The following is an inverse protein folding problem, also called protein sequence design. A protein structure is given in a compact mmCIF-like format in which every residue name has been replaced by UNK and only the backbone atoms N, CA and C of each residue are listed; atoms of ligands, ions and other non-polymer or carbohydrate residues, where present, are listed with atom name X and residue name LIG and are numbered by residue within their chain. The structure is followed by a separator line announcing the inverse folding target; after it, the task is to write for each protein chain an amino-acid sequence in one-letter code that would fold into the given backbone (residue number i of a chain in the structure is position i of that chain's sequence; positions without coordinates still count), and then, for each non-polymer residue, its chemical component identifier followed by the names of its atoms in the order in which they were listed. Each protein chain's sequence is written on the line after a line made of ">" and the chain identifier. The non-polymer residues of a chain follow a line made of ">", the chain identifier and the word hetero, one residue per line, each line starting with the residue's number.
data_IF_683524570400
#
_entry.id   IF_683524570400
#
_cell.length_a   1.000
_cell.length_b   1.000
_cell.length_c   1.000
_cell.angle_alpha   90.00
_cell.angle_beta   90.00
_cell.angle_gamma   90.00
#
_symmetry.space_group_name_H-M   'P 1'
#
loop_
_entity.id
_entity.type
_entity.pdbx_description
1 polymer ?
#
# COMPACT_ATOMS: atom_id res chain seq x y z
N UNK A 1 12.08 -11.50 19.66
CA UNK A 1 11.19 -10.29 19.21
C UNK A 1 9.74 -10.77 18.22
N UNK A 2 8.67 -9.92 18.57
CA UNK A 2 7.49 -10.41 17.47
C UNK A 2 8.46 -9.86 16.18
N UNK A 3 8.62 -10.42 15.21
CA UNK A 3 8.02 -9.83 13.80
C UNK A 3 7.54 -8.76 13.41
N UNK A 4 7.69 -7.69 12.55
CA UNK A 4 6.87 -6.98 12.48
C UNK A 4 6.28 -6.05 11.00
N UNK A 5 5.22 -6.58 10.84
CA UNK A 5 4.88 -6.49 9.16
C UNK A 5 4.33 -4.96 9.11
N UNK A 6 4.11 -4.42 7.73
CA UNK A 6 3.34 -3.32 7.44
C UNK A 6 2.84 -3.68 6.22
N UNK A 7 1.39 -3.34 6.10
CA UNK A 7 0.86 -3.63 4.53
C UNK A 7 0.41 -2.32 4.13
N UNK A 8 0.72 -1.48 3.27
CA UNK A 8 -0.03 -0.23 2.54
C UNK A 8 -0.61 -0.71 1.73
N UNK A 9 -2.31 -0.33 1.50
CA UNK A 9 -3.29 -0.21 0.93
C UNK A 9 -3.85 0.81 0.52
N UNK A 10 -4.93 0.91 -0.64
CA UNK A 10 -5.57 2.09 -1.09
C UNK A 10 -6.88 2.41 -0.41
N UNK A 11 -7.17 1.19 -0.32
CA UNK A 11 -8.87 1.00 0.63
C UNK A 11 -8.82 -0.41 1.61
N UNK A 12 -9.45 -0.25 2.13
CA UNK A 12 -9.95 -1.69 2.77
C UNK A 12 -11.45 -2.60 2.04
N UNK A 13 -12.01 -1.49 1.62
CA UNK A 13 -13.36 -1.95 0.88
C UNK A 13 -13.28 -2.31 -0.47
N UNK A 14 -14.22 -2.95 -1.68
CA UNK A 14 -14.35 -2.48 -2.89
C UNK A 14 -14.00 -3.69 -4.17
N UNK A 15 -12.59 -4.23 -3.36
CA UNK A 15 -12.12 -5.38 -4.31
C UNK A 15 -12.13 -6.91 -4.19
N UNK A 16 -11.49 -7.49 -4.89
CA UNK A 16 -10.76 -8.75 -4.94
C UNK A 16 -9.60 -8.86 -4.27
N UNK A 17 -8.69 -7.67 -4.10
CA UNK A 17 -7.32 -7.60 -3.37
C UNK A 17 -7.49 -7.27 -2.17
N UNK A 18 -8.55 -6.90 -1.79
CA UNK A 18 -8.97 -6.60 0.16
C UNK A 18 -9.26 -7.80 0.80
N UNK A 19 -10.01 -8.22 -0.01
CA UNK A 19 -10.72 -9.78 0.11
C UNK A 19 -8.89 -10.76 0.87
N UNK A 20 -8.52 -10.41 -0.46
CA UNK A 20 -7.47 -11.55 -0.42
C UNK A 20 -6.19 -10.85 0.86
N UNK A 21 -6.35 -9.86 1.26
CA UNK A 21 -5.90 -9.44 2.30
C UNK A 21 -6.51 -10.04 3.81
N UNK A 22 -7.90 -9.15 3.70
CA UNK A 22 -8.19 -10.16 4.38
C UNK A 22 -7.98 -11.42 4.94
N UNK A 23 -8.07 -12.28 3.85
CA UNK A 23 -8.20 -14.02 3.99
C UNK A 23 -7.14 -14.15 4.26
N UNK A 24 -5.92 -13.27 4.13
CA UNK A 24 -4.01 -13.43 4.27
C UNK A 24 -3.90 -13.14 6.00
N UNK A 25 -4.75 -11.90 6.01
CA UNK A 25 -4.19 -11.72 7.40
C UNK A 25 -4.83 -12.27 8.82
N UNK A 26 -6.40 -13.14 8.27
CA UNK A 26 -6.95 -14.30 9.35
C UNK A 26 -6.13 -14.90 9.23
N UNK A 27 -5.43 -15.32 8.43
CA UNK A 27 -4.49 -16.93 8.36
C UNK A 27 -3.18 -16.50 9.36
N UNK A 28 -2.38 -15.42 9.67
CA UNK A 28 -1.83 -15.11 10.34
C UNK A 28 -2.06 -14.69 11.73
N UNK A 29 -3.24 -14.94 12.16
CA UNK A 29 -3.71 -14.47 13.72
C UNK A 29 -3.11 -15.38 14.27
N UNK A 30 -2.98 -14.89 15.45
CA UNK A 30 -2.36 -15.92 16.66
C UNK A 30 -0.56 -16.53 16.17
N UNK A 31 -0.47 -16.28 14.92
CA UNK A 31 0.97 -16.48 14.67
C UNK A 31 2.31 -16.00 15.28
N UNK A 32 2.06 -15.07 15.93
CA UNK A 32 3.06 -13.95 16.50
C UNK A 32 3.37 -13.03 16.57
N UNK A 33 2.66 -12.52 15.10
CA UNK A 33 3.06 -11.12 14.30
C UNK A 33 2.68 -9.92 14.58
N UNK A 34 3.43 -9.27 14.30
CA UNK A 34 2.99 -7.56 14.84
C UNK A 34 2.57 -6.86 13.72
N UNK A 35 1.53 -6.75 13.40
CA UNK A 35 1.21 -6.44 11.63
C UNK A 35 0.13 -4.68 11.97
N UNK A 36 0.63 -4.13 11.52
CA UNK A 36 0.10 -2.65 10.86
C UNK A 36 -0.56 -2.78 9.09
N UNK A 37 -1.76 -1.99 9.14
CA UNK A 37 -1.81 -1.91 7.87
C UNK A 37 -2.16 -0.05 7.79
N UNK A 38 -1.24 0.75 6.62
CA UNK A 38 -1.98 2.30 6.29
C UNK A 38 -2.54 1.89 5.31
N UNK A 39 -3.99 2.65 5.14
CA UNK A 39 -4.64 2.81 4.27
C UNK A 39 -4.59 4.40 4.02
N UNK A 40 -4.98 4.43 2.51
CA UNK A 40 -4.77 5.81 2.10
C UNK A 40 -5.98 6.81 2.25
N UNK A 41 -7.14 6.38 2.51
CA UNK A 41 -8.12 6.79 3.17
C UNK A 41 -8.86 6.19 4.28
N UNK A 42 -9.10 7.56 5.24
CA UNK A 42 -10.01 6.95 6.60
C UNK A 42 -11.81 6.46 6.02
N UNK A 43 -11.36 5.05 6.29
CA UNK A 43 -12.59 4.64 6.46
C UNK A 43 -13.26 3.49 7.76
N UNK A 44 -14.04 2.78 7.77
CA UNK A 44 -14.43 1.94 8.64
C UNK A 44 -14.46 0.51 8.74
N UNK A 45 -13.25 0.10 9.47
CA UNK A 45 -13.05 -1.02 9.30
C UNK A 45 -13.95 -2.18 8.84
N UNK A 46 -14.03 -2.94 7.65
CA UNK A 46 -14.95 -3.84 7.56
C UNK A 46 -15.08 -5.03 8.85
N UNK A 47 -15.96 -5.97 8.99
CA UNK A 47 -16.17 -6.49 9.79
C UNK A 47 -15.39 -7.84 8.97
N UNK A 48 -14.53 -9.06 9.77
CA UNK A 48 -13.92 -10.15 9.55
C UNK A 48 -12.08 -9.75 9.46
N UNK A 49 -11.70 -8.52 9.86
CA UNK A 49 -10.34 -8.35 10.11
C UNK A 49 -9.82 -8.85 11.35
N UNK A 50 -8.94 -9.43 11.81
CA UNK A 50 -8.50 -9.44 13.50
C UNK A 50 -8.44 -8.64 14.04
N UNK A 51 -9.06 -8.61 15.30
CA UNK A 51 -9.06 -7.80 16.15
C UNK A 51 -7.61 -6.57 17.17
N UNK A 52 -6.70 -7.70 16.77
CA UNK A 52 -5.11 -7.60 16.86
C UNK A 52 -4.26 -6.63 15.51
N UNK A 53 -4.93 -6.55 14.44
CA UNK A 53 -4.10 -5.52 13.69
C UNK A 53 -4.34 -3.42 14.19
N UNK A 54 -3.22 -3.51 13.72
CA UNK A 54 -3.10 -1.53 14.04
C UNK A 54 -3.46 -1.06 12.74
N UNK A 55 -4.73 -0.53 12.24
CA UNK A 55 -5.29 0.61 11.35
C UNK A 55 -4.54 1.73 11.34
N UNK A 56 -4.33 2.39 10.74
CA UNK A 56 -3.45 3.72 10.25
C UNK A 56 -4.08 4.38 9.07
N UNK A 57 -4.45 5.74 8.74
CA UNK A 57 -5.18 6.31 7.71
C UNK A 57 -4.15 7.48 7.49
N UNK A 58 -3.92 7.57 6.20
CA UNK A 58 -3.27 8.69 5.59
C UNK A 58 -4.23 9.87 5.47
N UNK A 59 -5.49 10.05 5.08
CA UNK A 59 -6.12 10.81 4.52
C UNK A 59 -7.02 10.83 5.86
N UNK A 60 -7.67 11.82 5.31
CA UNK A 60 -8.87 11.79 6.83
C UNK A 60 -10.12 11.93 6.06
N UNK A 61 -11.16 11.11 6.52
CA UNK A 61 -12.80 11.14 5.75
C UNK A 61 -14.07 11.69 6.51
N UNK A 62 -14.43 12.93 6.13
CA UNK A 62 -15.77 13.64 6.31
C UNK A 62 -17.04 12.53 6.56
N UNK A 63 -17.62 12.44 7.93
CA UNK A 63 -18.81 12.17 8.12
C UNK A 63 -19.63 13.12 7.90
N UNK A 64 -20.88 12.80 7.89
CA UNK A 64 -21.91 13.09 7.99
C UNK A 64 -22.70 13.93 9.10
N UNK A 65 -22.66 15.25 8.63
CA UNK A 65 -23.03 15.64 10.45
C UNK A 65 -21.54 16.68 11.05
N UNK A 66 -20.69 16.27 9.82
CA UNK A 66 -19.63 17.11 10.40
C UNK A 66 -19.59 18.88 10.74
N UNK A 67 -19.23 19.63 11.53
CA UNK A 67 -19.38 20.98 11.27
C UNK A 67 -18.91 21.84 10.29
N UNK A 68 -19.03 22.91 10.16
CA UNK A 68 -17.55 23.60 9.21
C UNK A 68 -16.43 23.80 9.47
N UNK A 69 -16.04 24.00 10.77
CA UNK A 69 -14.79 23.74 10.93
C UNK A 69 -14.09 22.61 10.95
N UNK A 70 -14.44 21.23 10.89
CA UNK A 70 -14.20 20.27 11.13
C UNK A 70 -14.14 20.06 9.44
N UNK A 71 -14.89 20.45 8.40
CA UNK A 71 -14.67 20.34 7.01
C UNK A 71 -13.26 20.95 6.60
N UNK A 72 -13.39 22.53 7.29
CA UNK A 72 -12.19 23.17 6.52
C UNK A 72 -10.81 22.35 6.87
N UNK A 73 -10.75 22.20 8.50
CA UNK A 73 -9.83 21.54 9.07
C UNK A 73 -9.03 20.16 8.08
N UNK A 74 -10.42 19.28 8.30
CA UNK A 74 -9.73 17.96 7.53
C UNK A 74 -9.69 18.28 5.80
N UNK A 75 -10.45 19.13 5.10
CA UNK A 75 -10.17 19.46 3.57
C UNK A 75 -9.04 20.49 3.67
N UNK A 76 -7.78 21.10 4.71
CA UNK A 76 -6.88 22.07 4.71
C UNK A 76 -5.81 20.70 4.89
N UNK A 77 -5.81 20.04 5.94
CA UNK A 77 -4.96 18.84 5.63
C UNK A 77 -4.80 17.95 4.85
N UNK A 78 -5.76 17.54 4.82
CA UNK A 78 -6.10 16.50 3.45
C UNK A 78 -4.72 16.82 2.30
N UNK A 79 -5.58 18.14 1.84
CA UNK A 79 -4.70 19.31 0.64
C UNK A 79 -3.30 19.00 1.09
N UNK A 80 -2.82 19.52 2.70
CA UNK A 80 -1.75 19.29 2.57
C UNK A 80 -0.49 18.62 2.32
N UNK A 81 -1.41 17.07 2.67
CA UNK A 81 -0.80 15.85 2.75
C UNK A 81 -0.55 15.72 1.16
N UNK A 82 -1.69 15.59 0.18
CA UNK A 82 -1.33 15.59 -1.02
C UNK A 82 -0.79 16.42 -2.11
N UNK A 83 -0.69 17.53 -1.63
CA UNK A 83 0.57 18.62 -2.10
C UNK A 83 2.43 17.52 -1.50
N UNK A 84 2.12 17.52 -0.36
CA UNK A 84 3.48 16.56 -0.20
C UNK A 84 3.84 15.38 -1.02
N UNK A 85 2.74 14.74 -0.81
CA UNK A 85 2.23 13.22 -1.48
C UNK A 85 3.25 14.05 -2.84
N UNK A 86 2.37 14.79 -3.69
CA UNK A 86 2.79 14.92 -5.23
C UNK A 86 4.01 15.43 -5.62
N UNK A 87 4.72 16.51 -4.22
CA UNK A 87 5.42 17.12 -5.12
C UNK A 87 6.96 16.30 -4.32
N UNK A 88 7.04 16.50 -3.02
CA UNK A 88 7.98 15.72 -2.03
C UNK A 88 8.26 13.98 -2.52
N UNK A 89 10.17 13.91 -2.94
CA UNK A 89 10.10 12.66 -2.81
C UNK A 89 9.65 11.49 -2.02
N UNK A 90 9.87 10.60 -2.76
CA UNK A 90 8.46 9.54 -1.41
C UNK A 90 8.85 8.74 -0.24
N UNK A 91 10.37 9.16 -0.02
CA UNK A 91 11.07 8.58 1.03
C UNK A 91 10.85 9.66 2.49
N UNK A 92 10.66 11.10 1.66
CA UNK A 92 10.11 12.25 2.70
C UNK A 92 9.17 12.09 3.11
N UNK A 93 7.65 11.48 2.13
CA UNK A 93 6.53 11.26 2.58
C UNK A 93 6.55 10.44 3.31
N UNK A 94 7.47 8.94 3.25
CA UNK A 94 7.05 7.87 4.35
C UNK A 94 7.21 8.30 5.49
N UNK A 95 9.03 9.18 5.50
CA UNK A 95 9.37 9.48 6.93
C UNK A 95 8.24 10.62 7.94
N UNK A 96 7.54 11.26 7.49
CA UNK A 96 6.71 12.07 7.62
C UNK A 96 5.24 11.67 8.30
N UNK A 97 4.52 10.46 7.74
CA UNK A 97 3.43 9.94 7.99
C UNK A 97 3.75 8.13 8.06
N UNK A 98 4.83 7.81 7.83
CA UNK A 98 4.50 6.31 8.19
C UNK A 98 6.01 6.47 9.69
N UNK A 99 4.86 5.49 10.58
CA UNK A 99 5.65 5.64 12.21
C UNK A 99 5.80 4.32 12.24
N UNK A 100 6.88 4.19 12.90
CA UNK A 100 7.55 2.76 13.08
C UNK A 100 9.04 2.40 11.99
N UNK A 101 9.22 1.30 12.86
CA UNK A 101 10.64 0.37 11.81
C UNK A 101 9.60 -1.06 11.56
N UNK A 102 9.67 -2.15 10.38
CA UNK A 102 9.21 -2.81 10.22
C UNK A 102 10.29 -3.90 9.97
N UNK A 103 10.24 -4.85 9.68
CA UNK A 103 11.14 -6.19 9.42
C UNK A 103 10.60 -6.57 7.89
N UNK A 104 9.47 -6.46 7.63
CA UNK A 104 8.39 -6.77 6.47
C UNK A 104 7.32 -5.38 6.39
N UNK A 105 8.02 -5.06 4.68
CA UNK A 105 7.09 -3.85 4.84
C UNK A 105 6.37 -4.01 2.91
N UNK A 106 5.16 -4.27 3.20
CA UNK A 106 4.51 -5.10 1.98
C UNK A 106 3.54 -3.85 1.19
N UNK A 107 3.27 -3.44 -0.23
CA UNK A 107 2.45 -2.88 -0.88
C UNK A 107 1.56 -3.84 -1.56
N UNK A 108 0.63 -3.72 -0.67
CA UNK A 108 -0.44 -4.74 -1.05
C UNK A 108 -1.25 -4.48 -2.20
N UNK A 109 -1.44 -3.07 -2.52
CA UNK A 109 -1.82 -3.05 -4.11
C UNK A 109 -0.93 -1.83 -5.12
N UNK A 110 -1.29 -1.89 -6.15
CA UNK A 110 -0.57 -0.72 -7.00
C UNK A 110 -1.21 0.59 -6.75
N UNK A 111 0.11 1.29 -7.36
CA UNK A 111 -0.54 3.05 -7.39
C UNK A 111 0.29 3.54 -5.86
N UNK A 112 -1.15 4.34 -5.14
CA UNK A 112 -0.52 4.88 -4.05
C UNK A 112 0.37 4.07 -3.24
N UNK A 113 0.14 2.97 -2.76
CA UNK A 113 0.66 1.82 -1.79
C UNK A 113 1.71 1.55 -1.66
N UNK A 114 2.30 1.18 -3.52
CA UNK A 114 3.16 1.05 -4.06
C UNK A 114 4.41 2.45 -3.86
N UNK A 115 4.07 3.45 -4.21
CA UNK A 115 4.64 4.77 -4.22
C UNK A 115 5.02 5.04 -2.41
N UNK A 116 4.02 4.86 -1.68
CA UNK A 116 4.70 5.23 -0.40
C UNK A 116 5.32 3.89 0.24
N UNK A 117 5.10 2.58 0.19
CA UNK A 117 5.77 2.00 0.23
C UNK A 117 7.36 1.96 -0.12
N UNK A 118 7.96 2.17 -1.53
CA UNK A 118 8.57 2.11 -2.01
C UNK A 118 9.85 3.49 -1.55
N UNK A 119 9.06 4.57 -0.90
CA UNK A 119 10.02 5.34 -0.49
C UNK A 119 10.65 4.93 1.30
N UNK A 120 10.51 3.80 2.15
CA UNK A 120 10.57 3.65 2.95
C UNK A 120 11.74 3.80 3.41
N UNK A 121 12.60 4.49 4.21
CA UNK A 121 13.85 4.26 4.45
C UNK A 121 14.89 3.84 5.21
N UNK A 122 14.15 2.46 5.59
CA UNK A 122 14.98 1.32 6.44
C UNK A 122 15.56 0.34 5.62
N UNK A 123 16.27 0.10 5.69
CA UNK A 123 17.43 -0.64 4.71
C UNK A 123 17.18 -2.17 5.15
N UNK A 124 16.90 -2.47 6.67
CA UNK A 124 16.76 -3.94 7.10
C UNK A 124 15.94 -4.12 7.18
N UNK A 125 14.98 -3.44 6.63
CA UNK A 125 13.10 -4.47 5.99
C UNK A 125 13.41 -4.97 5.02
N UNK A 126 12.45 -5.79 4.43
CA UNK A 126 12.29 -6.64 3.28
C UNK A 126 10.88 -5.80 2.48
N UNK A 127 10.96 -5.78 1.45
CA UNK A 127 10.25 -5.37 0.72
C UNK A 127 9.84 -5.75 -0.12
N UNK A 128 8.42 -5.98 0.08
CA UNK A 128 7.27 -6.48 -1.14
C UNK A 128 6.30 -5.63 -1.96
N UNK A 129 6.51 -6.00 -3.26
CA UNK A 129 5.12 -4.92 -4.00
C UNK A 129 4.24 -6.24 -4.49
N UNK A 130 2.71 -6.19 -4.36
CA UNK A 130 1.44 -7.08 -4.86
C UNK A 130 1.03 -6.45 -5.91
N UNK A 131 0.76 -7.61 -7.40
CA UNK A 131 0.44 -6.98 -8.04
C UNK A 131 -0.88 -7.76 -8.42
N UNK A 132 -2.03 -6.57 -8.49
CA UNK A 132 -3.34 -7.74 -9.18
C UNK A 132 -3.97 -7.52 -10.45
N UNK A 133 -3.23 -6.74 -10.61
CA UNK A 133 -3.85 -6.43 -12.22
C UNK A 133 -2.91 -6.39 -13.43
N UNK A 134 -3.04 -6.66 -14.64
CA UNK A 134 -2.15 -6.29 -15.64
C UNK A 134 -2.44 -4.76 -16.14
N UNK A 135 -0.99 -4.29 -15.83
CA UNK A 135 -0.56 -2.90 -15.72
C UNK A 135 -0.58 -2.50 -17.62
N UNK A 136 -0.37 -3.65 -18.52
CA UNK A 136 -0.36 -3.29 -19.86
C UNK A 136 -2.19 -3.06 -20.49
N UNK A 137 -2.31 -4.02 -19.49
CA UNK A 137 -4.06 -3.82 -20.42
C UNK A 137 -4.66 -2.53 -19.36
N UNK A 138 -4.67 -2.27 -18.16
CA UNK A 138 -5.33 -1.29 -17.39
C UNK A 138 -4.56 -0.11 -16.39
N UNK A 139 -3.46 0.70 -16.91
CA UNK A 139 -2.58 1.82 -16.08
C UNK A 139 -3.27 2.39 -15.51
N UNK A 140 -4.05 2.30 -14.37
CA UNK A 140 -4.98 2.93 -13.64
C UNK A 140 -3.83 3.64 -12.81
N UNK A 141 -2.42 3.25 -12.49
CA UNK A 141 -1.82 3.61 -11.54
C UNK A 141 -0.72 5.11 -11.75
N UNK A 142 -0.54 5.47 -12.86
CA UNK A 142 -0.08 6.64 -13.27
C UNK A 142 -0.77 7.63 -12.55
N UNK A 143 -1.42 7.84 -11.63
CA UNK A 143 -1.70 9.36 -11.44
C UNK A 143 -1.10 9.37 -10.05
N UNK A 144 -0.98 8.08 -9.55
CA UNK A 144 -0.47 7.90 -8.28
C UNK A 144 1.29 8.69 -7.95
N UNK A 145 1.68 8.39 -9.10
CA UNK A 145 2.93 8.78 -9.56
C UNK A 145 3.25 10.37 -10.35
N UNK A 146 4.29 10.49 -10.48
CA UNK A 146 4.86 12.51 -10.68
C UNK A 146 4.69 11.96 -12.21
N UNK A 147 5.11 10.68 -12.82
CA UNK A 147 5.71 10.36 -13.98
C UNK A 147 5.84 8.59 -14.22
N UNK A 148 5.23 8.50 -15.58
CA UNK A 148 6.29 6.91 -15.88
C UNK A 148 7.37 6.34 -15.60
N UNK A 149 8.65 7.17 -15.31
CA UNK A 149 9.72 7.02 -14.84
C UNK A 149 9.83 6.81 -13.08
N UNK A 150 8.78 7.76 -12.05
CA UNK A 150 8.93 7.27 -11.04
C UNK A 150 8.06 5.80 -10.64
N UNK A 151 7.18 5.72 -11.39
CA UNK A 151 6.59 4.66 -10.95
C UNK A 151 7.45 3.36 -11.47
N UNK A 152 8.06 3.80 -12.58
CA UNK A 152 9.32 2.17 -12.71
C UNK A 152 10.18 2.10 -11.56
N UNK A 153 11.02 3.21 -11.55
CA UNK A 153 11.79 3.51 -10.44
C UNK A 153 11.17 2.35 -8.88
N UNK A 154 9.58 3.18 -8.77
CA UNK A 154 9.06 2.77 -7.60
C UNK A 154 9.53 1.21 -7.37
N UNK A 155 8.85 0.25 -8.50
CA UNK A 155 8.95 -1.07 -8.46
C UNK A 155 10.43 -1.51 -8.31
N UNK A 156 11.43 -0.68 -7.94
CA UNK A 156 12.56 -1.63 -8.15
C UNK A 156 13.28 -1.13 -6.92
N UNK A 157 12.55 -0.65 -6.01
CA UNK A 157 12.90 -0.75 -5.08
C UNK A 157 12.62 -1.44 -4.22
N UNK A 158 12.20 -2.83 -4.47
CA UNK A 158 11.53 -4.20 -3.99
C UNK A 158 12.29 -5.02 -4.23
N UNK A 159 12.44 -5.64 -2.95
CA UNK A 159 13.24 -6.60 -2.87
C UNK A 159 12.56 -8.04 -3.77
N UNK A 160 11.07 -8.25 -3.75
CA UNK A 160 10.54 -9.05 -4.36
C UNK A 160 8.96 -8.25 -4.96
N UNK A 161 8.63 -8.70 -6.11
CA UNK A 161 7.50 -8.14 -6.65
C UNK A 161 6.75 -8.94 -6.69
N UNK A 162 5.70 -9.34 -6.94
CA UNK A 162 4.66 -11.08 -6.33
C UNK A 162 3.48 -10.61 -7.58
N UNK A 163 2.96 -11.15 -8.82
CA UNK A 163 2.12 -10.97 -9.21
C UNK A 163 1.16 -12.06 -9.19
N UNK A 164 -0.42 -11.61 -9.24
CA UNK A 164 -1.28 -12.71 -8.81
C UNK A 164 -1.34 -13.55 -10.19
N UNK A 165 -0.82 -13.61 -11.46
CA UNK A 165 -0.64 -14.46 -12.45
C UNK A 165 0.42 -14.01 -12.99
N UNK A 166 0.77 -14.89 -14.40
CA UNK A 166 1.83 -14.88 -15.56
C UNK A 166 1.82 -13.48 -16.29
N UNK A 167 0.68 -13.73 -16.50
CA UNK A 167 0.56 -11.99 -17.31
C UNK A 167 0.51 -10.84 -16.97
N UNK A 168 -0.07 -10.92 -15.52
CA UNK A 168 0.07 -9.54 -14.34
C UNK A 168 1.82 -9.61 -14.25
N UNK A 169 2.76 -11.00 -14.29
CA UNK A 169 4.14 -10.82 -13.87
C UNK A 169 5.01 -10.24 -15.28
N UNK A 170 4.45 -10.49 -16.38
CA UNK A 170 4.95 -10.02 -17.41
C UNK A 170 4.50 -8.34 -17.68
N UNK A 171 3.43 -7.91 -17.63
CA UNK A 171 3.13 -6.59 -17.58
C UNK A 171 4.00 -5.77 -16.58
N UNK A 172 3.90 -6.58 -15.43
CA UNK A 172 4.96 -5.05 -14.53
C UNK A 172 6.14 -5.40 -14.99
N UNK A 173 6.71 -6.51 -15.19
CA UNK A 173 8.28 -6.67 -15.75
C UNK A 173 8.37 -5.61 -17.22
N UNK A 174 7.87 -5.58 -18.05
CA UNK A 174 7.65 -5.01 -19.38
C UNK A 174 7.40 -3.47 -18.62
N UNK A 175 7.02 -2.81 -17.98
CA UNK A 175 6.99 -1.33 -17.57
C UNK A 175 7.94 -1.12 -16.41
N UNK A 176 8.39 -2.32 -15.62
CA UNK A 176 9.05 -1.41 -15.03
C UNK A 176 10.74 -1.92 -15.19
N UNK A 177 11.11 -2.54 -16.08
CA UNK A 177 11.88 -3.24 -16.44
C UNK A 177 12.70 -4.30 -16.06
N UNK A 178 13.83 -4.72 -15.70
CA UNK A 178 14.85 -5.80 -15.20
C UNK A 178 14.39 -5.36 -13.13
N UNK A 179 13.88 -6.46 -12.49
CA UNK A 179 13.16 -6.27 -10.78
C UNK A 179 14.20 -7.30 -10.20
N UNK A 180 14.54 -7.00 -9.15
CA UNK A 180 15.44 -8.37 -8.41
C UNK A 180 14.94 -9.06 -8.38
N UNK A 181 13.60 -9.78 -7.82
CA UNK A 181 12.89 -11.20 -7.65
C UNK A 181 11.78 -10.35 -8.29
N UNK A 182 11.23 -11.64 -8.93
CA UNK A 182 9.90 -11.23 -9.82
C UNK A 182 8.88 -12.78 -9.63
N UNK A 183 8.30 -12.51 -8.97
CA UNK A 183 7.12 -13.93 -8.51
C UNK A 183 5.73 -13.96 -8.79
N UNK A 184 5.19 -15.35 -9.24
CA UNK A 184 3.78 -15.46 -9.50
C UNK A 184 3.45 -16.37 -7.99
N UNK A 185 2.52 -15.70 -7.74
CA UNK A 185 1.61 -16.24 -6.21
C UNK A 185 0.04 -16.12 -6.45
N UNK A 186 -0.47 -17.24 -7.08
CA UNK A 186 -2.30 -16.98 -7.44
C UNK A 186 -2.95 -16.62 -5.88
N UNK A 187 -3.64 -16.13 -6.18
CA UNK A 187 -4.59 -15.70 -5.19
C UNK A 187 -5.08 -16.78 -4.08
N UNK A 188 -5.45 -16.63 -2.96
CA UNK A 188 -6.08 -17.73 -2.06
C UNK A 188 -7.43 -18.14 -2.69
N UNK A 189 -8.00 -19.31 -3.50
CA UNK A 189 -9.12 -19.20 -3.54
C UNK A 189 -10.20 -20.04 -2.07
N UNK A 190 -11.30 -19.59 -2.05
CA UNK A 190 -12.37 -19.84 -1.04
C UNK A 190 -12.94 -21.04 -1.55
#
# INVERSE_FOLDING_TARGET
>A
MKKRIVFFVNSLTGGGAEKVLQTLLNGWEGRGWDISVYCLKKEDVPPGYPRNIAFHFLLDSLRKGDGFWTRLKVKAGNKLKLLVYRHCPPPVFYRMFVRGTYDVEAAFIEGYATRIASGSPNPDSRKLAWVHIDLAANHWTLPAYRNAEEEKRAYRQFDTVVSVSRDVRESVVALAGPLRDARVLYNPID
#
